data_IF_622155140321
#
_entry.id   IF_622155140321
#
_cell.length_a   1.000
_cell.length_b   1.000
_cell.length_c   1.000
_cell.angle_alpha   90.00
_cell.angle_beta   90.00
_cell.angle_gamma   90.00
#
_symmetry.space_group_name_H-M   'P 1'
#
loop_
_entity.id
_entity.type
_entity.pdbx_description
1 polymer ?
#
# COMPACT_ATOMS: atom_id res chain seq x y z
N UNK A 1 3.42 26.60 -3.73
CA UNK A 1 1.92 25.87 -2.61
C UNK A 1 2.62 24.48 -2.28
N UNK A 2 2.70 25.17 -1.10
CA UNK A 2 3.15 23.44 0.00
C UNK A 2 2.48 22.40 0.15
N UNK A 3 2.11 21.44 -0.65
CA UNK A 3 1.23 20.22 -0.30
C UNK A 3 1.07 19.99 0.78
N UNK A 4 0.68 20.21 1.67
CA UNK A 4 0.71 19.99 3.27
C UNK A 4 0.45 18.26 3.25
N UNK A 5 1.32 17.45 3.43
CA UNK A 5 1.18 15.95 3.36
C UNK A 5 0.17 15.67 3.96
N UNK A 6 -0.64 14.71 4.06
CA UNK A 6 -1.85 14.86 4.98
C UNK A 6 -0.89 13.73 5.84
N UNK A 7 -0.99 14.01 7.01
CA UNK A 7 -0.54 13.53 8.64
C UNK A 7 -1.00 12.17 8.48
N UNK A 8 -0.45 11.02 8.02
CA UNK A 8 -0.82 9.80 8.40
C UNK A 8 -0.27 9.10 9.34
N UNK A 9 -1.18 8.14 10.16
CA UNK A 9 0.06 7.65 11.35
C UNK A 9 -0.63 6.28 10.60
N UNK A 10 0.90 5.74 10.17
CA UNK A 10 1.10 4.17 10.59
C UNK A 10 1.60 3.26 11.43
N UNK A 11 1.20 2.69 12.12
CA UNK A 11 1.36 1.69 13.05
C UNK A 11 1.84 0.04 12.85
N UNK A 12 2.96 -0.23 12.87
CA UNK A 12 3.45 -1.45 12.63
C UNK A 12 3.16 -2.09 13.49
N UNK A 13 2.53 -3.48 12.85
CA UNK A 13 2.10 -4.72 13.95
C UNK A 13 2.97 -6.15 12.97
N UNK A 14 2.94 -6.85 13.88
CA UNK A 14 3.84 -8.10 12.80
C UNK A 14 3.16 -8.47 11.61
N UNK A 15 1.91 -8.40 11.65
CA UNK A 15 0.96 -9.49 10.37
C UNK A 15 0.50 -8.61 9.53
N UNK A 16 0.39 -6.68 10.28
CA UNK A 16 -0.41 -6.22 9.37
C UNK A 16 -0.05 -4.40 9.77
N UNK A 17 -0.17 -3.75 8.58
CA UNK A 17 -0.48 -2.34 9.27
C UNK A 17 -1.58 -1.30 9.49
N UNK A 18 -1.58 -0.65 10.74
CA UNK A 18 -2.73 -0.06 10.86
C UNK A 18 -2.59 1.42 10.48
N UNK A 19 -3.72 1.92 9.30
CA UNK A 19 -3.38 3.42 8.89
C UNK A 19 -4.86 4.00 9.57
N UNK A 20 -4.30 5.19 10.67
CA UNK A 20 -5.16 6.70 10.34
C UNK A 20 -5.02 7.45 9.61
N UNK A 21 -5.88 7.91 8.60
CA UNK A 21 -5.30 8.64 7.67
C UNK A 21 -6.11 10.08 8.69
N UNK A 22 -6.09 10.91 8.74
CA UNK A 22 -6.59 12.46 9.47
C UNK A 22 -8.07 12.44 8.63
N UNK A 23 -8.34 12.60 7.54
CA UNK A 23 -9.47 12.60 7.30
C UNK A 23 -10.06 11.21 6.37
N UNK A 24 -11.08 10.15 6.64
CA UNK A 24 -11.36 9.35 6.24
C UNK A 24 -11.85 8.18 7.34
N UNK A 25 -11.52 7.23 7.28
CA UNK A 25 -12.32 5.85 8.12
C UNK A 25 -10.25 5.06 8.19
N UNK A 26 -10.18 4.68 9.78
CA UNK A 26 -8.62 3.79 10.33
C UNK A 26 -9.09 1.92 9.24
N UNK A 27 -7.99 1.73 8.56
CA UNK A 27 -8.30 0.54 8.04
C UNK A 27 -6.62 0.09 8.16
N UNK A 28 -6.80 -0.85 7.70
CA UNK A 28 -5.48 -2.17 7.93
C UNK A 28 -4.93 -2.58 6.55
N UNK A 29 -4.15 -2.65 6.66
CA UNK A 29 -3.13 -3.20 4.92
C UNK A 29 -2.10 -4.31 6.16
N UNK A 30 -2.36 -5.71 4.97
CA UNK A 30 -1.69 -6.73 5.22
C UNK A 30 -0.05 -6.49 5.21
N UNK A 31 0.82 -7.11 5.70
CA UNK A 31 2.49 -6.88 5.90
C UNK A 31 2.38 -7.39 4.39
N UNK A 32 1.85 -8.57 4.21
CA UNK A 32 2.35 -9.07 2.71
C UNK A 32 1.33 -9.15 2.00
N UNK A 33 1.48 -8.97 0.22
CA UNK A 33 0.65 -8.84 -0.46
C UNK A 33 1.01 -9.84 -1.35
N UNK A 34 0.12 -10.64 -2.21
CA UNK A 34 0.71 -11.71 -3.59
C UNK A 34 2.14 -12.24 -3.71
N UNK A 35 2.33 -12.73 -2.33
CA UNK A 35 4.02 -13.27 -1.41
C UNK A 35 5.15 -12.02 -1.50
N UNK A 36 4.54 -10.78 -2.06
CA UNK A 36 5.37 -9.76 -1.62
C UNK A 36 5.61 -8.79 -0.07
N UNK A 37 6.78 -8.71 0.55
CA UNK A 37 6.20 -8.23 1.59
C UNK A 37 6.21 -6.24 0.93
N UNK A 38 5.01 -5.78 2.00
CA UNK A 38 4.91 -4.17 1.44
C UNK A 38 5.83 -3.72 2.81
N UNK A 39 6.58 -2.63 2.71
CA UNK A 39 7.69 -1.85 3.36
C UNK A 39 7.04 -1.00 3.78
N UNK A 40 7.24 -0.59 4.91
CA UNK A 40 6.94 1.15 5.55
C UNK A 40 6.63 2.17 4.48
N UNK A 41 7.50 2.03 3.09
CA UNK A 41 7.58 3.33 2.83
C UNK A 41 6.26 2.88 1.27
N UNK A 42 6.10 1.22 1.27
CA UNK A 42 5.51 1.55 0.11
C UNK A 42 3.68 2.23 0.78
N UNK A 43 3.72 1.17 2.02
CA UNK A 43 2.40 1.55 2.89
C UNK A 43 2.44 2.80 3.18
N UNK A 44 3.39 3.99 3.11
CA UNK A 44 3.01 5.40 3.15
C UNK A 44 2.86 6.07 2.07
N UNK A 45 3.20 5.50 0.97
CA UNK A 45 2.77 5.72 -0.56
C UNK A 45 1.67 5.40 -0.79
N UNK A 46 1.10 4.43 -0.17
CA UNK A 46 -0.49 3.94 -0.97
C UNK A 46 -1.67 4.91 -0.18
N UNK A 47 -1.05 5.58 1.54
CA UNK A 47 -2.16 6.37 1.94
C UNK A 47 -1.74 7.68 1.87
N UNK A 48 -0.31 8.14 1.23
CA UNK A 48 -0.62 9.44 1.22
C UNK A 48 -0.77 10.21 -0.68
N UNK A 49 -0.48 9.32 -1.39
CA UNK A 49 -0.67 8.99 -2.59
C UNK A 49 -2.30 8.42 -3.49
N UNK A 50 -2.17 7.39 -2.98
CA UNK A 50 -3.56 6.74 -3.04
C UNK A 50 -2.81 5.71 -3.85
N UNK A 51 -1.04 5.40 -4.33
CA UNK A 51 -0.72 4.52 -5.35
C UNK A 51 0.74 4.72 -4.68
N UNK A 52 1.43 3.13 -5.20
CA UNK A 52 2.80 2.87 -4.64
C UNK A 52 3.56 2.73 -6.20
N UNK A 53 5.13 3.21 -6.30
CA UNK A 53 5.87 2.95 -7.18
C UNK A 53 5.71 1.12 -7.66
N UNK A 54 6.37 1.68 -8.85
CA UNK A 54 6.26 0.18 -9.51
C UNK A 54 6.99 -0.91 -8.65
N UNK A 55 6.18 -2.02 -7.95
CA UNK A 55 7.21 -2.72 -7.39
C UNK A 55 7.29 -4.06 -7.71
N UNK A 56 8.18 -4.78 -7.68
CA UNK A 56 9.03 -5.56 -8.31
C UNK A 56 8.65 -7.18 -7.57
N UNK A 57 8.20 -8.36 -8.10
CA UNK A 57 8.76 -9.81 -7.84
C UNK A 57 7.17 -9.92 -6.70
N UNK A 58 6.05 -9.42 -7.19
CA UNK A 58 4.17 -9.81 -6.73
C UNK A 58 4.95 -11.52 -7.64
N UNK A 59 3.66 -12.20 -7.09
CA UNK A 59 3.48 -13.78 -7.45
C UNK A 59 2.04 -13.86 -7.78
N UNK A 60 1.75 -14.16 -8.95
CA UNK A 60 0.41 -14.25 -9.29
C UNK A 60 0.09 -15.64 -9.05
N UNK A 61 -1.46 -15.92 -9.39
CA UNK A 61 -2.11 -17.25 -8.93
C UNK A 61 -1.62 -18.29 -9.96
N UNK A 62 -0.93 -18.00 -10.97
CA UNK A 62 -0.11 -18.76 -11.93
C UNK A 62 1.60 -19.28 -11.62
N UNK A 63 1.72 -18.70 -10.88
CA UNK A 63 3.16 -18.59 -10.07
C UNK A 63 4.50 -18.20 -10.84
N UNK A 64 3.59 -16.98 -11.74
CA UNK A 64 4.54 -16.28 -12.83
C UNK A 64 5.10 -14.91 -11.57
N UNK A 65 5.93 -14.48 -11.64
CA UNK A 65 6.61 -13.20 -11.08
C UNK A 65 6.34 -11.95 -12.35
N UNK A 66 5.81 -11.00 -11.40
CA UNK A 66 5.24 -10.13 -12.47
C UNK A 66 5.32 -8.52 -11.42
N UNK A 67 5.41 -7.00 -12.11
CA UNK A 67 5.83 -6.51 -11.45
C UNK A 67 4.76 -5.15 -11.35
N UNK A 68 4.37 -4.45 -10.39
CA UNK A 68 3.27 -3.76 -10.74
C UNK A 68 2.79 -2.69 -9.66
N UNK A 69 2.04 -1.76 -9.88
CA UNK A 69 2.45 -0.81 -8.76
C UNK A 69 0.85 -1.04 -8.03
N UNK A 70 0.89 -0.52 -6.55
CA UNK A 70 -0.64 -0.84 -5.85
C UNK A 70 -1.36 0.82 -6.06
N UNK A 71 -2.57 0.02 -6.27
CA UNK A 71 -3.06 1.46 -5.59
C UNK A 71 -4.49 1.02 -4.63
N UNK A 72 -4.59 2.14 -3.75
CA UNK A 72 -5.14 2.10 -2.63
C UNK A 72 -6.53 2.72 -3.25
N UNK A 73 -7.34 2.07 -3.48
CA UNK A 73 -9.44 2.46 -4.28
C UNK A 73 -9.65 2.59 -2.33
N UNK A 74 -10.24 3.11 -1.72
CA UNK A 74 -10.68 3.75 -0.86
C UNK A 74 -10.13 2.62 0.75
N UNK A 75 -10.37 1.53 0.52
CA UNK A 75 -9.37 0.42 1.98
C UNK A 75 -9.43 -0.97 1.13
N UNK A 76 -9.27 -0.78 -0.22
CA UNK A 76 -9.08 -2.14 -1.10
C UNK A 76 -7.86 -1.83 -1.83
N UNK A 77 -7.01 -2.78 -1.55
CA UNK A 77 -5.54 -2.85 -2.77
C UNK A 77 -5.46 -3.34 -4.00
N UNK A 78 -5.36 -2.82 -5.08
CA UNK A 78 -5.85 -3.58 -5.94
C UNK A 78 -4.29 -3.27 -7.21
N UNK A 79 -4.27 -4.07 -7.96
CA UNK A 79 -2.63 -3.76 -8.94
C UNK A 79 -3.32 -2.68 -10.05
N UNK A 80 -1.99 -2.18 -10.03
CA UNK A 80 -1.98 -1.09 -11.03
C UNK A 80 -1.01 -1.55 -12.39
N UNK A 81 -1.35 -2.21 -13.43
CA UNK A 81 -0.31 -2.99 -14.49
C UNK A 81 -0.20 -1.89 -15.62
N UNK A 82 -0.72 -0.34 -15.64
CA UNK A 82 -0.34 0.34 -16.38
C UNK A 82 1.46 0.86 -16.83
#
# INVERSE_FOLDING_TARGET
MFLETPQVTVINKQKFYIVKPKQGEDFTLPKKWSSKTLGKTAIKALVTKGETSKLKGFKSKKGKSFDAKLKLDGHKLSFDLD
#
